data_IF_480350198438
#
_entry.id   IF_480350198438
#
_cell.length_a   1.000
_cell.length_b   1.000
_cell.length_c   1.000
_cell.angle_alpha   90.00
_cell.angle_beta   90.00
_cell.angle_gamma   90.00
#
_symmetry.space_group_name_H-M   'P 1'
#
loop_
_entity.id
_entity.type
_entity.pdbx_description
1 polymer ?
#
# COMPACT_ATOMS: atom_id res chain seq x y z
N UNK A 1 -51.60 -15.60 -40.83
CA UNK A 1 -51.17 -14.40 -39.63
C UNK A 1 -50.53 -14.99 -38.14
N UNK A 2 -50.51 -16.33 -38.03
CA UNK A 2 -50.13 -16.72 -36.56
C UNK A 2 -48.68 -16.73 -36.76
N UNK A 3 -47.56 -17.13 -37.50
CA UNK A 3 -46.57 -17.47 -37.54
C UNK A 3 -45.41 -16.55 -37.33
N UNK A 4 -45.86 -15.32 -37.55
CA UNK A 4 -45.39 -13.99 -37.77
C UNK A 4 -45.06 -13.41 -36.00
N UNK A 5 -46.52 -13.74 -35.41
CA UNK A 5 -46.04 -13.04 -33.63
C UNK A 5 -45.38 -13.78 -32.83
N UNK A 6 -45.08 -15.39 -33.43
CA UNK A 6 -43.93 -16.17 -32.31
C UNK A 6 -42.70 -15.40 -32.42
N UNK A 7 -42.55 -15.17 -33.48
CA UNK A 7 -40.67 -14.59 -33.54
C UNK A 7 -40.19 -13.20 -32.99
N UNK A 8 -41.17 -12.61 -32.60
CA UNK A 8 -40.80 -11.21 -31.86
C UNK A 8 -40.89 -11.28 -30.17
N UNK A 9 -41.33 -12.50 -29.80
CA UNK A 9 -41.07 -12.51 -28.41
C UNK A 9 -39.80 -13.08 -28.10
N UNK A 10 -39.07 -14.15 -29.10
CA UNK A 10 -37.81 -14.69 -28.93
C UNK A 10 -36.87 -13.45 -28.51
N UNK A 11 -36.94 -12.46 -29.31
CA UNK A 11 -36.29 -11.19 -29.72
C UNK A 11 -35.54 -10.20 -28.09
N UNK A 12 -36.46 -10.31 -27.44
CA UNK A 12 -37.01 -9.26 -26.44
C UNK A 12 -36.23 -10.25 -25.13
N UNK A 13 -36.63 -11.36 -25.04
CA UNK A 13 -35.92 -12.07 -23.97
C UNK A 13 -33.95 -12.00 -23.69
N UNK A 14 -33.64 -12.29 -25.05
CA UNK A 14 -31.71 -12.15 -25.47
C UNK A 14 -31.39 -10.95 -24.47
N UNK A 15 -31.76 -9.92 -24.26
CA UNK A 15 -31.47 -8.35 -24.20
C UNK A 15 -31.59 -8.01 -22.96
N UNK A 16 -31.54 -8.70 -21.79
CA UNK A 16 -31.76 -8.51 -20.47
C UNK A 16 -30.38 -9.05 -19.92
N UNK A 17 -29.26 -10.24 -20.47
CA UNK A 17 -28.58 -10.47 -19.66
C UNK A 17 -27.24 -10.17 -19.75
N UNK A 18 -27.19 -9.12 -19.74
CA UNK A 18 -25.89 -8.02 -19.88
C UNK A 18 -25.71 -6.80 -18.64
N UNK A 19 -25.24 -7.13 -17.58
CA UNK A 19 -24.52 -6.70 -16.58
C UNK A 19 -24.48 -6.62 -15.30
N UNK A 20 -24.64 -8.07 -14.90
CA UNK A 20 -24.11 -9.12 -13.73
C UNK A 20 -22.69 -9.30 -13.31
N UNK A 21 -22.06 -8.88 -12.44
CA UNK A 21 -21.11 -9.49 -11.45
C UNK A 21 -21.08 -10.92 -11.86
N UNK A 22 -20.33 -11.41 -11.81
CA UNK A 22 -20.14 -12.54 -11.89
C UNK A 22 -20.68 -13.35 -10.22
N UNK A 23 -21.20 -14.55 -9.86
CA UNK A 23 -21.50 -14.85 -8.51
C UNK A 23 -20.45 -15.34 -7.58
N UNK A 24 -19.09 -15.37 -8.44
CA UNK A 24 -18.09 -15.74 -7.37
C UNK A 24 -17.95 -14.13 -6.76
N UNK A 25 -17.70 -13.15 -7.71
CA UNK A 25 -17.12 -12.23 -7.38
C UNK A 25 -18.42 -11.17 -6.59
N UNK A 26 -19.15 -11.79 -6.20
CA UNK A 26 -20.41 -11.56 -5.80
C UNK A 26 -20.44 -11.89 -4.59
N UNK A 27 -20.05 -13.41 -3.98
CA UNK A 27 -20.02 -13.80 -3.17
C UNK A 27 -18.83 -13.57 -2.62
N UNK A 28 -17.44 -13.13 -3.32
CA UNK A 28 -16.60 -12.69 -2.89
C UNK A 28 -16.79 -11.12 -1.75
N UNK A 29 -17.54 -10.28 -2.35
CA UNK A 29 -17.82 -9.16 -1.68
C UNK A 29 -18.99 -9.20 -0.15
N UNK A 30 -19.89 -9.75 -0.50
CA UNK A 30 -20.31 -11.06 0.92
C UNK A 30 -19.66 -11.07 1.03
N UNK A 31 -19.24 -11.92 1.32
CA UNK A 31 -17.63 -12.19 2.25
C UNK A 31 -17.07 -11.57 3.01
N UNK A 32 -16.90 -10.81 2.38
CA UNK A 32 -15.85 -9.36 2.79
C UNK A 32 -16.99 -8.92 3.73
N UNK A 33 -18.32 -8.46 3.18
CA UNK A 33 -19.54 -8.16 4.19
C UNK A 33 -19.51 -8.02 5.02
N UNK A 34 -19.61 -9.50 5.43
CA UNK A 34 -19.81 -10.56 6.48
C UNK A 34 -18.81 -10.36 7.68
N UNK A 35 -17.28 -10.78 6.92
CA UNK A 35 -16.27 -10.74 7.79
C UNK A 35 -15.74 -9.72 8.56
N UNK A 36 -16.13 -8.57 7.66
CA UNK A 36 -15.79 -7.08 8.22
C UNK A 36 -17.33 -6.61 9.08
N UNK A 37 -18.30 -7.17 9.21
CA UNK A 37 -19.10 -6.85 9.94
C UNK A 37 -19.76 -5.31 9.12
N UNK A 38 -20.62 -5.69 7.88
CA UNK A 38 -20.81 -4.86 7.16
C UNK A 38 -22.28 -3.94 7.27
N UNK A 39 -23.07 -4.57 8.31
CA UNK A 39 -24.08 -4.35 8.97
C UNK A 39 -23.94 -3.04 10.15
N UNK A 40 -22.73 -2.72 11.05
CA UNK A 40 -22.29 -2.19 11.42
C UNK A 40 -21.39 -0.56 10.45
N UNK A 41 -20.90 -1.18 9.50
CA UNK A 41 -20.18 0.14 8.34
C UNK A 41 -20.96 1.50 8.14
N UNK A 42 -20.36 2.69 8.42
CA UNK A 42 -21.12 3.67 8.34
C UNK A 42 -21.97 3.96 6.74
N UNK A 43 -21.55 2.98 5.86
CA UNK A 43 -21.84 3.18 4.32
C UNK A 43 -21.60 1.52 4.30
N UNK A 44 -23.24 0.87 4.85
CA UNK A 44 -23.11 -0.35 4.25
C UNK A 44 -23.85 -1.23 3.30
N UNK A 45 -23.69 -1.57 3.01
CA UNK A 45 -24.60 -2.38 1.00
C UNK A 45 -26.08 -2.73 2.09
N UNK A 46 -26.95 -2.39 0.43
CA UNK A 46 -27.93 -3.24 1.00
C UNK A 46 -27.51 -4.52 -0.10
N UNK A 47 -27.54 -5.56 0.24
CA UNK A 47 -26.97 -6.54 -0.09
C UNK A 47 -28.26 -7.51 -1.17
N UNK A 48 -29.40 -6.94 -1.17
CA UNK A 48 -30.63 -7.02 -2.04
C UNK A 48 -30.41 -6.36 -3.71
N UNK A 49 -29.56 -5.30 -3.46
CA UNK A 49 -29.85 -4.24 -4.40
C UNK A 49 -28.65 -4.52 -5.37
N UNK A 50 -28.60 -4.04 -6.70
CA UNK A 50 -27.28 -4.91 -7.12
C UNK A 50 -25.75 -4.45 -6.93
N UNK A 51 -24.72 -4.99 -6.95
CA UNK A 51 -23.53 -4.69 -6.54
C UNK A 51 -22.97 -3.42 -7.48
N UNK A 52 -23.40 -2.94 -8.66
CA UNK A 52 -22.86 -1.48 -9.09
C UNK A 52 -23.99 0.04 -8.20
N UNK A 53 -24.74 -0.17 -7.06
CA UNK A 53 -25.37 0.38 -6.40
C UNK A 53 -23.97 0.43 -4.58
N UNK A 54 -23.13 -0.75 -4.60
CA UNK A 54 -22.68 -0.58 -3.35
C UNK A 54 -21.71 0.17 -3.07
N UNK A 55 -21.88 1.27 -2.58
CA UNK A 55 -21.09 2.21 -2.49
C UNK A 55 -19.19 1.82 -2.35
N UNK A 56 -18.57 1.95 -2.86
CA UNK A 56 -16.99 2.07 -2.62
C UNK A 56 -16.43 0.66 -3.62
N UNK A 57 -17.51 0.43 -4.48
CA UNK A 57 -17.29 -0.42 -5.20
C UNK A 57 -17.52 -0.19 -6.80
N UNK A 58 -16.16 -0.18 -7.48
CA UNK A 58 -16.58 0.17 -8.99
C UNK A 58 -16.29 -0.98 -10.23
N UNK A 59 -17.05 -1.00 -10.90
CA UNK A 59 -16.87 -1.82 -12.25
C UNK A 59 -16.83 -1.48 -13.02
N UNK A 60 -15.81 -2.48 -14.32
CA UNK A 60 -15.71 -2.11 -16.02
C UNK A 60 -16.01 -3.38 -16.59
N UNK A 61 -16.84 -3.49 -17.35
CA UNK A 61 -17.12 -4.19 -18.12
C UNK A 61 -18.13 -5.48 -17.12
N UNK A 62 -18.65 -5.32 -16.34
CA UNK A 62 -19.25 -5.89 -15.05
C UNK A 62 -18.21 -7.19 -14.89
N UNK A 63 -16.84 -6.60 -14.34
CA UNK A 63 -16.26 -7.04 -13.15
C UNK A 63 -15.74 -6.15 -11.89
N UNK A 64 -15.71 -6.24 -10.88
CA UNK A 64 -14.76 -5.69 -9.64
C UNK A 64 -13.69 -5.29 -9.90
N UNK A 65 -13.21 -3.97 -10.23
CA UNK A 65 -11.88 -3.61 -10.54
C UNK A 65 -11.54 -2.62 -9.57
N UNK A 66 -12.58 -2.02 -8.81
CA UNK A 66 -12.02 -1.47 -7.51
C UNK A 66 -13.05 -1.34 -6.27
N UNK A 67 -12.29 -1.35 -5.21
CA UNK A 67 -13.12 -1.56 -3.44
C UNK A 67 -12.08 -0.01 -3.13
N UNK A 68 -13.05 0.82 -2.79
CA UNK A 68 -12.63 1.57 -1.75
C UNK A 68 -13.67 1.89 -0.49
N UNK A 69 -13.06 1.45 0.60
CA UNK A 69 -13.91 1.38 1.92
C UNK A 69 -13.11 2.13 2.99
N UNK A 70 -12.31 3.18 2.84
CA UNK A 70 -11.61 3.71 3.46
C UNK A 70 -12.56 4.95 4.49
N UNK A 71 -12.29 4.34 5.96
CA UNK A 71 -12.52 5.01 6.90
C UNK A 71 -14.34 4.86 6.92
N UNK A 72 -14.99 3.36 7.03
CA UNK A 72 -16.00 2.95 7.09
C UNK A 72 -16.12 1.99 8.01
N UNK A 73 -15.58 2.11 9.42
CA UNK A 73 -16.05 1.68 10.74
C UNK A 73 -15.94 -0.03 10.19
N UNK A 74 -15.13 -0.81 9.32
CA UNK A 74 -15.15 -1.96 9.02
C UNK A 74 -14.11 -2.58 10.25
N UNK A 75 -14.79 -3.67 10.58
CA UNK A 75 -14.41 -4.30 11.46
C UNK A 75 -14.38 -5.99 11.48
N UNK A 76 -13.37 -6.66 11.99
CA UNK A 76 -12.88 -8.18 11.59
C UNK A 76 -12.11 -8.57 10.71
N UNK A 77 -11.99 -9.51 9.65
CA UNK A 77 -11.14 -10.05 9.04
C UNK A 77 -10.77 -9.25 7.22
N UNK A 78 -10.12 -9.36 6.83
CA UNK A 78 -10.56 -9.60 5.31
C UNK A 78 -10.31 -11.33 5.05
N UNK A 79 -11.13 -11.59 4.20
CA UNK A 79 -11.88 -13.34 3.40
C UNK A 79 -10.80 -13.18 2.47
N UNK A 80 -10.44 -14.89 2.94
CA UNK A 80 -9.48 -15.21 1.67
C UNK A 80 -10.09 -15.29 -0.13
N UNK A 81 -11.85 -15.04 0.34
CA UNK A 81 -12.27 -15.05 -1.45
C UNK A 81 -12.01 -13.56 -1.85
N UNK A 82 -11.35 -12.52 -1.16
CA UNK A 82 -10.93 -11.54 -1.54
C UNK A 82 -10.00 -11.94 -2.76
N UNK A 83 -9.53 -13.01 -3.31
CA UNK A 83 -8.31 -13.55 -3.92
C UNK A 83 -9.29 -13.91 -5.20
N UNK A 84 -10.60 -13.87 -5.15
CA UNK A 84 -11.37 -14.49 -6.61
C UNK A 84 -11.97 -13.05 -7.34
N UNK A 85 -11.31 -11.83 -6.42
CA UNK A 85 -11.82 -10.85 -7.24
C UNK A 85 -10.77 -10.60 -8.85
N UNK A 86 -10.70 -10.95 -9.42
CA UNK A 86 -9.22 -11.42 -10.60
C UNK A 86 -9.42 -10.36 -11.20
N UNK A 87 -9.91 -9.37 -11.41
CA UNK A 87 -9.91 -7.84 -12.28
C UNK A 87 -9.56 -6.79 -11.58
N UNK A 88 -9.23 -6.64 -9.73
CA UNK A 88 -9.40 -5.70 -9.04
C UNK A 88 -7.76 -5.60 -9.27
N UNK A 89 -8.23 -3.90 -9.67
CA UNK A 89 -6.91 -2.73 -9.77
C UNK A 89 -6.60 -2.47 -8.42
N UNK A 90 -7.91 -2.02 -7.45
CA UNK A 90 -7.89 -0.90 -6.30
C UNK A 90 -8.45 -1.44 -5.12
N UNK A 91 -7.36 -1.93 -4.09
CA UNK A 91 -8.16 -2.18 -2.81
C UNK A 91 -7.73 -1.42 -2.00
N UNK A 92 -8.53 -0.06 -1.67
CA UNK A 92 -8.18 0.53 0.04
C UNK A 92 -9.58 0.36 1.00
N UNK A 93 -8.92 -0.44 1.97
CA UNK A 93 -9.21 -0.37 3.27
C UNK A 93 -8.88 0.04 4.36
N UNK A 94 -8.24 1.20 4.46
CA UNK A 94 -7.33 1.82 4.98
C UNK A 94 -8.16 2.85 6.17
N UNK A 95 -7.94 2.79 7.28
CA UNK A 95 -8.41 3.88 8.29
C UNK A 95 -9.96 3.01 9.27
N UNK A 96 -9.53 1.79 9.15
CA UNK A 96 -10.52 0.89 9.53
C UNK A 96 -10.32 0.82 10.87
N UNK A 97 -10.65 -0.69 11.52
CA UNK A 97 -10.48 -1.52 12.32
C UNK A 97 -10.73 -2.78 12.43
N UNK A 98 -10.18 -3.05 11.21
CA UNK A 98 -10.01 -4.51 10.46
C UNK A 98 -8.48 -5.30 11.18
N UNK A 99 -8.53 -6.68 11.69
CA UNK A 99 -7.59 -6.99 12.21
C UNK A 99 -7.44 -8.76 11.37
N UNK A 100 -6.85 -9.52 12.18
CA UNK A 100 -6.65 -11.02 11.58
C UNK A 100 -5.27 -10.65 10.89
N UNK A 101 -5.12 -11.47 9.93
CA UNK A 101 -3.98 -11.12 8.81
C UNK A 101 -4.37 -10.71 7.46
N UNK A 102 -2.99 -10.38 6.73
CA UNK A 102 -3.60 -10.36 5.09
C UNK A 102 -2.96 -11.80 4.86
N UNK A 103 -4.72 -12.44 4.07
CA UNK A 103 -4.86 -13.70 3.33
C UNK A 103 -3.95 -13.93 2.26
N UNK A 104 -3.30 -15.14 2.50
CA UNK A 104 -2.30 -15.29 1.22
C UNK A 104 -3.14 -15.04 -0.43
N UNK A 105 -4.15 -15.21 0.01
CA UNK A 105 -5.10 -15.32 -1.69
C UNK A 105 -4.63 -13.57 -1.91
N UNK A 106 -4.37 -12.69 -0.93
CA UNK A 106 -4.35 -11.23 -1.89
C UNK A 106 -3.56 -11.46 -3.21
N UNK A 107 -2.46 -12.46 -3.04
CA UNK A 107 -1.29 -12.51 -3.93
C UNK A 107 -1.82 -13.02 -5.21
N UNK A 108 -2.85 -13.78 -5.36
CA UNK A 108 -3.71 -13.76 -6.08
C UNK A 108 -4.26 -12.95 -7.48
N UNK A 109 -4.69 -11.72 -7.26
CA UNK A 109 -4.81 -9.99 -7.66
C UNK A 109 -4.09 -9.70 -8.28
N UNK A 110 -3.38 -10.46 -9.50
CA UNK A 110 -2.60 -10.30 -10.14
C UNK A 110 -2.35 -8.44 -11.24
N UNK A 111 -3.75 -8.48 -11.04
CA UNK A 111 -3.84 -6.64 -11.60
C UNK A 111 -4.25 -5.44 -10.65
N UNK A 112 -4.02 -6.11 -9.46
CA UNK A 112 -3.52 -4.75 -8.42
C UNK A 112 -2.75 -4.06 -8.30
N UNK A 113 -2.79 -2.81 -8.60
CA UNK A 113 -2.27 -1.61 -8.87
C UNK A 113 -1.93 -0.93 -7.50
N UNK A 114 -3.00 -0.68 -6.81
CA UNK A 114 -3.13 -0.35 -5.31
C UNK A 114 -3.69 -1.19 -3.96
N UNK A 115 -2.53 -1.29 -3.13
CA UNK A 115 -2.73 -1.98 -1.89
C UNK A 115 -3.04 -0.99 -0.82
N UNK A 116 -4.15 -0.59 -0.29
CA UNK A 116 -3.86 0.14 1.25
C UNK A 116 -5.09 -0.20 2.03
N UNK A 117 -3.88 -0.84 3.29
CA UNK A 117 -4.17 -1.71 4.24
C UNK A 117 -4.32 -0.29 5.77
N UNK A 118 -3.56 0.57 5.36
CA UNK A 118 -3.05 1.41 6.49
C UNK A 118 -3.91 2.01 7.68
N UNK A 119 -3.48 2.30 8.91
CA UNK A 119 -4.33 2.48 10.12
C UNK A 119 -5.34 1.47 9.80
N UNK A 120 -5.21 0.03 10.75
CA UNK A 120 -6.30 -0.82 11.20
C UNK A 120 -5.24 -1.72 11.97
N UNK A 121 -5.74 -2.76 12.02
CA UNK A 121 -4.96 -3.68 13.51
C UNK A 121 -4.82 -5.04 12.74
N UNK A 122 -4.50 -4.94 11.91
CA UNK A 122 -3.75 -6.40 10.65
C UNK A 122 -2.86 -6.35 11.61
N UNK A 123 -2.22 -7.64 12.09
CA UNK A 123 -1.29 -8.64 12.50
C UNK A 123 -0.84 -9.70 11.76
N UNK A 124 0.41 -10.25 12.18
CA UNK A 124 1.00 -11.31 11.39
C UNK A 124 2.01 -11.35 10.44
N UNK A 125 2.48 -11.86 8.94
CA UNK A 125 3.58 -11.26 8.24
C UNK A 125 2.62 -10.92 7.34
N UNK A 126 3.92 -10.31 6.38
CA UNK A 126 3.19 -9.44 4.97
C UNK A 126 3.49 -11.20 4.21
N UNK A 127 2.52 -11.28 3.50
CA UNK A 127 2.42 -13.11 2.67
C UNK A 127 3.97 -12.90 1.86
N UNK A 128 4.37 -14.09 1.90
CA UNK A 128 5.76 -14.25 1.12
C UNK A 128 5.47 -14.43 -0.21
N UNK A 129 4.67 -14.56 -1.01
CA UNK A 129 4.80 -14.21 -2.48
C UNK A 129 3.78 -13.18 -3.07
N UNK A 130 4.13 -11.99 -1.83
CA UNK A 130 3.70 -10.59 -2.13
C UNK A 130 3.86 -10.11 -3.66
N UNK A 131 5.09 -10.53 -4.25
CA UNK A 131 6.12 -10.50 -5.45
C UNK A 131 4.82 -10.63 -6.30
N UNK A 132 4.24 -11.40 -6.24
CA UNK A 132 3.17 -12.03 -7.90
C UNK A 132 2.59 -10.38 -8.42
N UNK A 133 1.97 -10.11 -7.20
CA UNK A 133 1.74 -8.35 -7.43
C UNK A 133 2.59 -7.71 -8.08
N UNK A 134 2.99 -8.19 -9.47
CA UNK A 134 3.69 -7.47 -10.44
C UNK A 134 3.28 -6.20 -11.30
N UNK A 135 2.24 -5.92 -10.63
CA UNK A 135 1.09 -4.39 -11.70
C UNK A 135 1.27 -3.64 -10.08
N UNK A 136 1.36 -3.76 -9.04
CA UNK A 136 1.38 -2.86 -7.53
C UNK A 136 2.28 -1.69 -7.96
N UNK A 137 1.73 -0.84 -7.85
CA UNK A 137 2.68 0.55 -7.34
C UNK A 137 2.64 1.25 -6.54
N UNK A 138 1.41 0.88 -5.43
CA UNK A 138 1.38 1.12 -4.08
C UNK A 138 0.98 0.63 -2.57
N UNK A 139 1.98 -0.16 -2.35
CA UNK A 139 1.48 -0.48 -0.99
C UNK A 139 1.94 0.10 0.30
N UNK A 140 0.47 0.15 0.87
CA UNK A 140 0.70 1.03 2.15
C UNK A 140 0.19 0.24 3.12
N UNK A 141 0.83 -0.11 4.11
CA UNK A 141 0.50 -1.32 5.49
C UNK A 141 0.61 -0.14 6.36
N UNK A 142 0.82 0.62 6.94
CA UNK A 142 1.11 1.99 7.95
C UNK A 142 0.55 1.83 8.92
N UNK A 143 1.05 1.44 10.01
CA UNK A 143 0.06 2.00 10.88
C UNK A 143 -0.59 0.98 11.64
N UNK A 144 -0.17 -0.92 11.57
CA UNK A 144 -0.92 -1.82 12.25
C UNK A 144 -0.11 -2.79 12.95
N UNK A 145 -0.15 -4.44 13.24
CA UNK A 145 0.57 -4.71 13.90
C UNK A 145 0.73 -6.05 12.98
N UNK A 146 1.73 -5.78 11.85
CA UNK A 146 2.80 -6.78 11.19
C UNK A 146 4.16 -6.69 11.58
N UNK A 147 4.41 -8.09 11.75
CA UNK A 147 5.49 -8.61 12.52
C UNK A 147 5.98 -9.58 11.26
N UNK A 148 7.42 -9.85 11.86
CA UNK A 148 8.10 -11.03 10.83
C UNK A 148 9.44 -10.14 10.00
N UNK A 149 9.85 -10.61 8.88
CA UNK A 149 10.90 -10.07 7.75
C UNK A 149 10.03 -9.67 6.99
N UNK A 150 10.55 -8.46 6.07
CA UNK A 150 10.16 -8.47 4.83
C UNK A 150 10.54 -9.32 4.28
N UNK A 151 9.02 -9.94 3.32
CA UNK A 151 9.47 -11.06 1.98
C UNK A 151 10.76 -10.46 1.11
N UNK A 152 11.41 -11.13 0.41
CA UNK A 152 12.81 -11.04 -0.40
C UNK A 152 11.84 -10.59 -1.47
N UNK A 153 10.74 -11.04 -2.12
CA UNK A 153 9.93 -11.14 -3.02
C UNK A 153 9.19 -9.55 -3.49
N UNK A 154 9.33 -8.64 -2.72
CA UNK A 154 8.85 -7.26 -2.47
C UNK A 154 9.76 -6.53 -3.51
N UNK A 155 11.17 -6.79 -3.96
CA UNK A 155 12.08 -6.40 -4.74
C UNK A 155 11.58 -7.40 -6.05
N UNK A 156 10.71 -7.86 -6.39
CA UNK A 156 10.27 -8.18 -7.83
C UNK A 156 9.13 -7.63 -8.02
N UNK A 157 8.55 -6.26 -7.74
CA UNK A 157 7.33 -5.93 -8.18
C UNK A 157 8.40 -4.67 -8.56
N UNK A 158 8.61 -4.92 -9.75
CA UNK A 158 9.62 -3.05 -10.30
C UNK A 158 8.75 -2.37 -10.72
N UNK A 159 7.41 -1.97 -10.62
CA UNK A 159 6.21 -1.20 -10.57
C UNK A 159 6.21 -0.40 -9.55
N UNK A 160 6.74 -0.78 -8.25
CA UNK A 160 6.23 0.41 -7.25
C UNK A 160 6.99 1.41 -6.96
N UNK A 161 6.46 2.66 -6.74
CA UNK A 161 6.69 3.93 -6.67
C UNK A 161 6.74 4.01 -4.73
N UNK A 162 5.56 3.43 -3.99
CA UNK A 162 5.05 3.85 -2.82
C UNK A 162 5.38 2.73 -1.88
N UNK A 163 6.08 2.13 -0.95
CA UNK A 163 6.32 1.56 0.37
C UNK A 163 5.61 1.93 1.31
N UNK A 164 5.10 2.01 2.02
CA UNK A 164 4.84 2.54 3.61
C UNK A 164 4.38 1.43 4.55
N UNK A 165 5.49 1.08 5.31
CA UNK A 165 5.11 -0.19 6.52
C UNK A 165 5.60 0.44 7.81
N UNK A 166 5.64 1.94 8.33
CA UNK A 166 6.47 2.62 9.16
C UNK A 166 5.19 2.25 10.21
N UNK A 167 5.45 2.40 11.29
CA UNK A 167 4.44 1.60 12.66
C UNK A 167 4.07 0.86 12.42
N UNK A 168 4.71 -0.52 12.74
CA UNK A 168 4.71 -1.72 12.45
C UNK A 168 5.45 -2.31 13.57
N UNK A 169 5.24 -3.55 13.71
CA UNK A 169 6.63 -4.56 14.25
C UNK A 169 7.48 -5.54 13.75
N UNK A 170 7.59 -4.56 12.37
CA UNK A 170 8.25 -5.66 11.33
C UNK A 170 9.74 -5.46 11.68
N UNK A 171 10.76 -6.75 11.66
CA UNK A 171 12.00 -7.05 11.89
C UNK A 171 12.53 -7.58 10.39
N UNK A 172 14.40 -8.21 11.47
CA UNK A 172 15.41 -8.36 10.30
C UNK A 172 15.78 -7.47 9.10
N UNK A 173 16.77 -7.41 8.04
CA UNK A 173 17.31 -6.58 7.97
C UNK A 173 16.29 -6.07 6.62
N UNK A 174 16.64 -4.71 5.42
CA UNK A 174 16.52 -4.63 4.48
C UNK A 174 16.96 -5.61 3.65
N UNK A 175 15.99 -6.20 2.27
CA UNK A 175 15.96 -7.46 1.67
C UNK A 175 17.47 -6.55 0.25
N UNK A 176 18.10 -6.81 -0.02
CA UNK A 176 19.16 -6.47 -1.00
C UNK A 176 18.75 -6.07 -2.62
N UNK A 177 16.90 -7.11 -2.43
CA UNK A 177 16.65 -6.81 -3.83
C UNK A 177 15.48 -5.81 -4.19
N UNK A 178 15.21 -4.86 -2.55
CA UNK A 178 15.01 -3.60 -2.95
C UNK A 178 15.72 -2.56 -3.78
N UNK A 179 17.02 -2.69 -4.14
CA UNK A 179 18.29 -2.05 -5.02
C UNK A 179 17.43 -2.42 -6.45
N UNK A 180 16.63 -3.57 -6.99
CA UNK A 180 15.69 -3.45 -8.22
C UNK A 180 14.33 -2.21 -8.37
N UNK A 181 13.98 -2.13 -7.51
CA UNK A 181 12.94 -1.16 -7.27
C UNK A 181 13.09 0.48 -7.97
N UNK A 182 13.70 0.31 -9.15
CA UNK A 182 13.70 1.73 -9.76
C UNK A 182 13.05 2.36 -9.73
N UNK A 183 11.51 2.22 -9.66
CA UNK A 183 10.80 3.41 -9.74
C UNK A 183 10.83 4.15 -8.44
N UNK A 184 10.83 3.40 -7.59
CA UNK A 184 10.58 3.56 -6.06
C UNK A 184 10.60 5.00 -5.39
N UNK A 185 9.99 5.69 -5.23
CA UNK A 185 9.89 7.31 -4.90
C UNK A 185 10.02 7.48 -3.47
N UNK A 186 8.84 6.33 -3.04
CA UNK A 186 8.49 6.59 -1.33
C UNK A 186 8.91 5.61 -0.65
N UNK A 187 9.88 5.02 0.44
CA UNK A 187 9.98 4.03 0.81
C UNK A 187 10.66 4.59 2.76
N UNK A 188 9.46 4.22 3.57
CA UNK A 188 8.92 4.47 5.20
C UNK A 188 8.89 3.22 5.70
N UNK A 189 10.02 2.56 6.32
CA UNK A 189 10.10 1.75 7.23
C UNK A 189 9.82 2.21 8.87
N UNK A 190 9.74 3.60 9.09
CA UNK A 190 10.09 4.13 10.62
C UNK A 190 9.45 3.15 11.25
N UNK A 191 9.28 3.39 12.87
CA UNK A 191 9.28 2.96 14.12
C UNK A 191 8.57 1.58 13.43
N UNK A 192 9.46 0.78 13.72
CA UNK A 192 9.42 -0.94 13.52
C UNK A 192 10.84 -0.94 13.97
N UNK A 193 10.88 -2.65 14.16
CA UNK A 193 12.32 -3.35 14.23
C UNK A 193 13.19 -3.88 13.57
N UNK A 194 13.14 -3.38 12.62
CA UNK A 194 14.61 -3.29 11.79
C UNK A 194 15.77 -3.37 12.25
N UNK A 195 16.57 -4.19 11.92
CA UNK A 195 18.31 -3.92 12.32
C UNK A 195 19.08 -4.42 11.00
N UNK A 196 20.74 -4.77 11.33
CA UNK A 196 21.53 -4.95 10.29
C UNK A 196 22.22 -3.64 9.84
N UNK A 197 22.87 -4.03 8.63
CA UNK A 197 23.15 -2.62 8.15
C UNK A 197 21.99 -2.21 6.79
N UNK A 198 21.97 -0.97 6.51
CA UNK A 198 21.35 -0.60 5.69
C UNK A 198 22.17 -1.14 4.07
N UNK A 199 21.29 -1.68 3.54
CA UNK A 199 22.16 -2.30 2.20
C UNK A 199 22.22 -0.88 0.97
N UNK A 200 23.63 -1.08 0.52
CA UNK A 200 24.54 -0.12 -0.63
C UNK A 200 23.53 -0.18 -1.68
N UNK A 201 23.04 -1.42 -2.10
CA UNK A 201 22.13 -1.47 -2.95
C UNK A 201 20.46 -0.75 -3.38
N UNK A 202 20.56 -0.10 -2.02
CA UNK A 202 19.50 1.06 -2.53
C UNK A 202 19.74 2.47 -2.67
N UNK A 203 21.02 2.67 -3.12
CA UNK A 203 21.89 4.01 -4.04
C UNK A 203 21.14 3.42 -5.64
N UNK A 204 20.46 2.54 -6.05
CA UNK A 204 20.02 2.04 -7.51
C UNK A 204 18.35 3.00 -7.32
N UNK A 205 17.97 3.23 -6.46
CA UNK A 205 17.01 3.88 -6.28
C UNK A 205 16.98 5.59 -6.79
N UNK A 206 17.22 5.82 -8.13
CA UNK A 206 17.52 7.09 -8.39
C UNK A 206 16.43 8.10 -8.96
N UNK A 207 15.15 7.37 -8.29
CA UNK A 207 13.85 7.93 -8.63
C UNK A 207 13.40 8.44 -6.72
N UNK A 208 14.10 7.67 -5.94
CA UNK A 208 13.87 7.72 -4.74
C UNK A 208 13.90 9.28 -4.10
N UNK A 209 12.54 9.70 -3.34
CA UNK A 209 12.17 11.28 -3.18
C UNK A 209 12.27 11.47 -1.87
N UNK A 210 11.72 10.26 -0.56
CA UNK A 210 11.78 10.09 0.57
C UNK A 210 11.91 8.61 1.04
N UNK A 211 13.14 9.35 2.08
CA UNK A 211 13.76 7.64 2.71
C UNK A 211 13.61 8.07 4.31
N UNK A 212 12.81 6.43 4.95
CA UNK A 212 12.37 7.30 6.68
C UNK A 212 12.48 5.60 7.17
N UNK A 213 13.83 6.14 7.63
CA UNK A 213 14.32 4.47 8.63
C UNK A 213 14.43 4.95 10.38
N UNK A 214 13.64 6.14 10.55
CA UNK A 214 13.91 6.73 11.98
C UNK A 214 13.05 5.70 12.65
N UNK A 215 13.47 5.17 14.37
CA UNK A 215 13.01 4.84 15.00
C UNK A 215 13.01 3.06 14.75
N UNK A 216 14.05 2.65 14.72
CA UNK A 216 14.27 1.29 14.24
C UNK A 216 15.72 0.79 14.93
N UNK A 217 16.29 -0.59 14.60
CA UNK A 217 17.72 -0.76 15.00
C UNK A 217 18.66 -1.44 13.98
N UNK A 218 19.00 -0.12 13.15
CA UNK A 218 19.93 -0.16 12.13
C UNK A 218 21.28 0.05 12.96
N UNK A 219 22.34 -0.14 11.92
CA UNK A 219 23.35 -0.34 12.89
C UNK A 219 24.74 0.15 11.33
N UNK A 220 25.84 0.23 12.05
CA UNK A 220 27.22 0.30 10.81
C UNK A 220 26.71 1.46 10.42
N UNK A 221 27.49 1.79 9.25
CA UNK A 221 27.91 2.88 8.38
C UNK A 221 26.80 2.97 7.74
N UNK A 222 26.23 3.82 7.51
CA UNK A 222 25.31 4.38 6.50
C UNK A 222 25.67 4.87 5.06
N UNK A 223 25.35 3.87 3.59
CA UNK A 223 25.55 4.31 2.82
C UNK A 223 25.91 5.74 2.00
N UNK A 224 26.69 6.24 1.90
CA UNK A 224 26.52 7.76 1.72
C UNK A 224 26.13 8.31 0.17
N UNK A 225 26.65 7.04 -0.57
CA UNK A 225 26.11 7.58 -1.80
C UNK A 225 24.56 7.34 -2.11
N UNK A 226 23.40 6.66 -1.03
CA UNK A 226 22.12 7.22 -0.61
C UNK A 226 21.77 8.52 -0.82
N UNK A 227 22.68 9.61 -0.05
CA UNK A 227 22.32 10.81 -0.05
C UNK A 227 22.75 11.49 -0.96
N UNK A 228 23.43 10.78 -1.70
CA UNK A 228 24.04 11.33 -3.35
C UNK A 228 22.43 11.31 -4.34
N UNK A 229 21.44 10.28 -4.42
CA UNK A 229 20.22 9.89 -4.84
C UNK A 229 20.47 11.65 -5.60
N UNK A 230 19.58 11.68 -6.82
CA UNK A 230 19.55 12.55 -7.47
C UNK A 230 18.07 13.61 -6.79
N UNK A 231 17.10 12.56 -7.27
CA UNK A 231 15.68 13.00 -6.47
C UNK A 231 15.42 13.18 -5.04
N UNK A 232 16.32 12.69 -4.23
CA UNK A 232 16.36 12.78 -2.72
C UNK A 232 15.69 13.76 -1.86
N UNK A 233 14.64 14.33 -1.53
CA UNK A 233 14.60 15.34 -0.90
C UNK A 233 14.39 15.24 0.62
N UNK A 234 13.61 14.09 1.24
CA UNK A 234 13.66 13.67 2.22
C UNK A 234 14.16 12.54 2.88
N UNK A 235 15.23 12.95 3.99
CA UNK A 235 15.79 11.56 4.86
C UNK A 235 15.72 11.53 6.34
N UNK A 236 15.11 10.71 7.02
CA UNK A 236 14.97 10.51 8.37
C UNK A 236 15.76 9.13 8.78
N UNK A 237 16.80 9.59 9.75
CA UNK A 237 17.39 8.49 10.23
C UNK A 237 17.87 8.14 11.72
N UNK A 238 16.93 9.37 12.49
CA UNK A 238 17.31 9.31 13.57
C UNK A 238 16.49 8.02 14.71
N UNK A 239 17.28 7.96 15.88
CA UNK A 239 16.83 6.87 16.62
C UNK A 239 17.08 5.44 15.93
N UNK A 240 17.95 5.15 15.57
CA UNK A 240 19.02 4.07 15.28
C UNK A 240 20.36 3.82 16.43
N UNK A 241 20.71 2.83 15.61
CA UNK A 241 22.35 2.41 16.19
C UNK A 241 23.43 2.57 15.50
N UNK A 242 23.55 3.57 14.15
CA UNK A 242 24.10 4.08 13.55
C UNK A 242 25.73 4.67 14.72
N UNK A 243 26.59 4.57 14.46
CA UNK A 243 28.12 5.04 15.17
C UNK A 243 27.99 6.58 14.37
N UNK A 244 28.66 7.48 15.51
CA UNK A 244 28.79 8.81 15.90
C UNK A 244 29.57 9.22 14.53
N UNK A 245 30.64 8.86 13.78
CA UNK A 245 31.21 9.28 12.62
C UNK A 245 30.67 8.85 11.44
N UNK A 246 29.34 8.33 11.35
CA UNK A 246 29.37 7.51 10.12
C UNK A 246 28.80 8.57 9.02
N UNK A 247 28.82 9.95 9.08
CA UNK A 247 28.16 10.70 8.30
C UNK A 247 28.81 11.75 8.79
N UNK A 248 29.34 12.13 7.45
CA UNK A 248 30.34 13.29 7.31
C UNK A 248 29.39 14.40 6.35
N UNK A 249 28.75 15.44 7.73
CA UNK A 249 27.57 16.29 7.93
C UNK A 249 27.75 16.95 7.06
N UNK A 250 28.70 17.77 5.91
CA UNK A 250 29.05 18.48 5.38
C UNK A 250 27.98 18.42 3.62
N UNK A 251 28.09 17.15 3.17
CA UNK A 251 28.00 16.91 1.76
C UNK A 251 26.40 16.44 2.13
N UNK A 252 25.76 16.86 2.97
CA UNK A 252 23.88 16.72 3.21
C UNK A 252 23.44 17.85 3.74
N UNK A 253 23.77 18.91 4.01
CA UNK A 253 23.34 20.03 4.76
C UNK A 253 22.51 20.78 3.51
N UNK A 254 22.51 21.12 2.73
CA UNK A 254 22.07 22.02 1.83
C UNK A 254 21.41 21.45 0.79
N UNK A 255 20.66 20.09 0.14
CA UNK A 255 20.14 19.57 -0.57
C UNK A 255 18.63 19.00 0.30
N UNK A 256 18.80 18.51 1.09
CA UNK A 256 17.80 17.85 1.55
C UNK A 256 16.31 18.90 2.24
N UNK A 257 15.26 18.31 1.90
CA UNK A 257 14.16 20.01 2.40
C UNK A 257 13.73 19.24 4.29
N UNK A 258 14.31 17.66 4.36
CA UNK A 258 14.10 17.37 5.74
C UNK A 258 15.32 16.56 6.25
N UNK A 259 16.67 16.59 6.62
CA UNK A 259 17.15 16.00 7.28
C UNK A 259 17.60 15.72 8.59
N UNK A 260 17.12 14.50 9.20
CA UNK A 260 16.76 14.00 10.59
C UNK A 260 17.85 13.00 11.10
N UNK A 261 18.66 13.75 12.02
CA UNK A 261 19.77 12.30 12.38
C UNK A 261 19.82 12.66 13.78
N UNK A 262 20.29 11.75 14.30
CA UNK A 262 20.58 11.57 16.08
C UNK A 262 21.76 11.81 16.28
N UNK A 263 22.09 13.48 16.17
CA UNK A 263 23.38 14.28 16.80
C UNK A 263 22.95 14.76 18.23
N UNK A 264 23.79 14.51 18.87
CA UNK A 264 23.60 14.71 20.55
C UNK A 264 23.82 16.10 20.45
N UNK A 265 23.65 17.23 19.58
CA UNK A 265 24.17 18.48 19.89
C UNK A 265 22.98 18.90 18.72
N UNK A 266 21.88 19.76 19.28
CA UNK A 266 20.76 20.47 18.94
C UNK A 266 21.26 21.11 17.91
N UNK A 267 21.23 20.61 16.42
CA UNK A 267 21.15 22.01 15.55
C UNK A 267 19.42 22.12 14.84
N UNK A 268 18.79 23.42 15.47
CA UNK A 268 17.50 23.76 14.85
C UNK A 268 17.33 23.67 13.18
N UNK A 269 16.21 22.32 13.38
CA UNK A 269 15.95 22.39 11.76
C UNK A 269 14.91 23.80 11.75
N UNK A 270 15.84 24.43 10.06
CA UNK A 270 14.63 25.21 10.08
C UNK A 270 13.41 25.25 9.29
N UNK A 271 12.61 25.05 10.38
CA UNK A 271 11.19 25.24 9.80
C UNK A 271 10.58 25.79 8.73
N UNK A 272 10.79 27.16 9.15
CA UNK A 272 10.45 28.20 7.75
C UNK A 272 10.88 27.37 6.33
N UNK A 273 11.49 26.44 5.93
CA UNK A 273 11.43 25.85 4.73
C UNK A 273 10.56 24.68 4.70
N UNK A 274 9.56 24.76 5.79
CA UNK A 274 8.95 23.70 5.96
C UNK A 274 7.29 23.61 5.32
N UNK A 275 7.64 24.87 4.82
CA UNK A 275 6.09 25.24 4.72
C UNK A 275 5.58 24.76 3.17
N UNK A 276 6.87 24.42 2.20
CA UNK A 276 6.03 23.41 1.59
C UNK A 276 5.52 21.79 1.83
N UNK A 277 6.48 21.70 2.96
CA UNK A 277 6.36 20.28 3.39
C UNK A 277 4.82 19.71 4.05
N UNK A 278 3.58 21.27 3.67
CA UNK A 278 2.32 21.04 4.66
C UNK A 278 1.87 20.09 4.02
N UNK A 279 1.68 19.60 2.81
CA UNK A 279 1.40 18.47 1.92
C UNK A 279 1.96 17.15 2.10
N UNK A 280 3.34 17.05 3.27
CA UNK A 280 3.89 15.41 2.94
C UNK A 280 3.09 14.95 4.09
N UNK A 281 2.45 15.68 5.44
CA UNK A 281 1.04 14.84 6.09
C UNK A 281 -0.15 14.94 5.76
N UNK A 282 -0.44 15.19 4.79
CA UNK A 282 -1.72 15.96 3.79
C UNK A 282 -1.82 14.94 2.48
N UNK A 283 -0.86 14.31 1.89
CA UNK A 283 -0.76 13.67 0.93
C UNK A 283 -1.30 11.94 1.20
N UNK A 284 -2.60 12.07 1.82
CA UNK A 284 -3.60 11.07 1.87
C UNK A 284 -4.57 11.39 1.06
N UNK A 285 -4.96 12.54 -0.17
CA UNK A 285 -5.93 12.71 -0.52
C UNK A 285 -5.57 12.65 -2.69
N UNK A 286 -4.37 13.31 -2.33
CA UNK A 286 -3.86 13.93 -3.81
C UNK A 286 -3.08 12.34 -4.55
N UNK A 287 -2.83 11.42 -4.26
CA UNK A 287 -3.08 10.28 -5.71
C UNK A 287 -3.78 9.28 -5.97
N UNK A 288 -5.25 10.35 -5.81
CA UNK A 288 -6.11 9.50 -6.60
C UNK A 288 -5.80 9.80 -8.34
N UNK A 289 -4.96 11.02 -8.56
CA UNK A 289 -4.90 11.56 -10.16
C UNK A 289 -3.48 10.87 -10.79
N UNK A 290 -2.63 9.91 -10.03
CA UNK A 290 -1.52 9.67 -10.67
C UNK A 290 -2.35 8.32 -11.38
N UNK A 291 -3.72 7.68 -11.32
CA UNK A 291 -3.74 6.62 -12.12
C UNK A 291 -4.82 6.80 -13.46
N UNK A 292 -4.56 7.99 -14.37
CA UNK A 292 -4.91 8.58 -15.73
C UNK A 292 -3.49 8.13 -16.56
#
# INVERSE_FOLDING_TARGET
MKKSILMLLMVIVGQFLSGQVTGLEKNALIDLYSSAKGDAWIRSWDLKSPVSTWEGVTLENNKVVSINLMNNNLSGSIPNSIGDLKDLKVLNLALNNLGGSIPESITKLEKLVVLRLGKNKIAGKIPENIGDLEKLVVLDLFYNGLSGELPLSIGEIKKLRVILLSHNGLSGSIPLTFGNLRYLERLELGDNNFGGLVPDSLENLTNLKMLVLAENRFRGEFPEDILSLPNLELVQLQNNRFGKNDFNSENGKNKFALFDFDESNQRMIDFSKINSAKDVRTAETRFEDAVE
#
